data_IF_078808893433
#
_entry.id   IF_078808893433
#
_cell.length_a   1.000
_cell.length_b   1.000
_cell.length_c   1.000
_cell.angle_alpha   90.00
_cell.angle_beta   90.00
_cell.angle_gamma   90.00
#
_symmetry.space_group_name_H-M   'P 1'
#
loop_
_entity.id
_entity.type
_entity.pdbx_description
1 polymer ?
#
# COMPACT_ATOMS: atom_id res chain seq x y z
N UNK A 1 17.41 -38.30 25.57
CA UNK A 1 18.77 -38.78 24.95
C UNK A 1 18.48 -39.85 25.16
N UNK A 2 17.77 -40.87 23.78
CA UNK A 2 18.45 -42.12 23.47
C UNK A 2 18.67 -42.12 22.34
N UNK A 3 19.22 -43.64 22.53
CA UNK A 3 20.81 -43.38 21.77
C UNK A 3 19.72 -44.07 20.00
N UNK A 4 20.74 -43.50 18.95
CA UNK A 4 20.70 -43.73 17.56
C UNK A 4 21.44 -45.13 17.17
N UNK A 5 20.23 -45.57 16.11
CA UNK A 5 20.95 -46.75 15.51
C UNK A 5 21.59 -46.89 14.42
N UNK A 6 22.76 -46.88 13.79
CA UNK A 6 23.72 -47.07 13.10
C UNK A 6 23.19 -48.41 11.91
N UNK A 7 23.69 -47.96 10.80
CA UNK A 7 23.09 -48.38 9.73
C UNK A 7 23.48 -50.27 8.85
N UNK A 8 23.29 -51.06 8.31
CA UNK A 8 24.04 -51.00 6.97
C UNK A 8 24.04 -50.62 5.41
N UNK A 9 24.95 -49.32 5.03
CA UNK A 9 25.97 -50.24 3.97
C UNK A 9 25.45 -51.36 3.08
N UNK A 10 24.88 -50.80 1.57
CA UNK A 10 25.32 -51.64 0.03
C UNK A 10 24.77 -50.20 -0.35
N UNK A 11 25.27 -50.00 -1.87
CA UNK A 11 26.26 -50.11 -2.57
C UNK A 11 26.65 -49.18 -3.52
N UNK A 12 28.36 -48.57 -4.22
CA UNK A 12 28.19 -48.05 -4.99
C UNK A 12 27.46 -47.96 -6.48
N UNK A 13 26.73 -46.86 -7.26
CA UNK A 13 27.40 -47.01 -8.34
C UNK A 13 27.68 -45.01 -9.06
N UNK A 14 28.37 -44.67 -9.45
CA UNK A 14 29.10 -43.34 -9.89
C UNK A 14 28.26 -43.08 -11.37
N UNK A 15 28.04 -42.04 -11.46
CA UNK A 15 27.71 -41.94 -13.04
C UNK A 15 27.34 -40.18 -13.00
N UNK A 16 29.00 -39.75 -13.18
CA UNK A 16 29.18 -38.44 -13.42
C UNK A 16 28.83 -38.59 -14.90
N UNK A 17 28.33 -37.63 -15.88
CA UNK A 17 28.41 -37.68 -17.52
C UNK A 17 28.03 -36.00 -17.26
N UNK A 18 29.19 -35.45 -17.28
CA UNK A 18 28.84 -34.17 -17.85
C UNK A 18 29.54 -34.39 -19.83
N UNK A 19 29.82 -33.41 -20.14
CA UNK A 19 30.17 -33.21 -21.68
C UNK A 19 29.73 -34.10 -22.98
N UNK A 20 28.93 -33.56 -23.69
CA UNK A 20 29.57 -33.76 -25.01
C UNK A 20 29.07 -32.23 -26.25
N UNK A 21 30.14 -31.79 -25.98
CA UNK A 21 30.80 -30.77 -26.93
C UNK A 21 30.06 -30.84 -28.51
N UNK A 22 29.48 -29.83 -28.79
CA UNK A 22 28.83 -29.54 -30.09
C UNK A 22 29.72 -28.57 -30.97
N UNK A 23 30.41 -29.26 -31.80
CA UNK A 23 31.24 -28.57 -32.71
C UNK A 23 31.02 -28.75 -34.13
N UNK A 24 31.01 -27.57 -35.15
CA UNK A 24 30.29 -27.80 -36.36
C UNK A 24 31.22 -28.43 -37.66
N UNK A 25 30.58 -29.12 -38.04
CA UNK A 25 30.49 -28.65 -40.01
C UNK A 25 30.48 -30.03 -40.40
N UNK A 26 29.25 -30.05 -41.73
CA UNK A 26 29.72 -30.51 -42.50
C UNK A 26 28.71 -32.11 -43.31
N UNK A 27 27.81 -31.42 -44.05
CA UNK A 27 27.46 -32.25 -45.27
C UNK A 27 25.97 -31.64 -46.11
N UNK A 28 25.66 -31.22 -46.94
CA UNK A 28 26.31 -31.56 -48.10
C UNK A 28 25.58 -30.46 -49.30
N UNK A 29 25.82 -30.35 -50.13
CA UNK A 29 25.39 -29.38 -51.45
C UNK A 29 24.38 -29.66 -52.19
N UNK A 30 23.30 -28.56 -52.26
CA UNK A 30 22.20 -28.61 -53.51
C UNK A 30 21.29 -27.11 -52.98
N UNK A 31 21.07 -26.39 -53.50
CA UNK A 31 21.28 -25.94 -55.06
C UNK A 31 19.74 -25.25 -55.40
N UNK A 32 19.38 -24.22 -55.05
CA UNK A 32 18.72 -23.34 -56.33
C UNK A 32 18.75 -21.73 -55.44
N UNK A 33 19.22 -20.91 -56.30
CA UNK A 33 19.67 -19.43 -56.21
C UNK A 33 18.07 -19.13 -56.11
N UNK A 34 17.54 -18.27 -55.20
CA UNK A 34 16.38 -17.54 -55.25
C UNK A 34 17.10 -16.24 -54.83
N UNK A 35 17.31 -15.01 -55.92
CA UNK A 35 17.71 -13.71 -55.96
C UNK A 35 17.10 -13.48 -54.40
N UNK A 36 17.92 -12.71 -53.52
CA UNK A 36 17.78 -11.78 -52.51
C UNK A 36 17.55 -10.58 -53.71
N UNK A 37 16.48 -10.38 -53.24
CA UNK A 37 16.51 -8.92 -53.15
C UNK A 37 16.98 -7.88 -52.40
N UNK A 38 17.63 -7.19 -52.48
CA UNK A 38 18.03 -6.22 -51.40
C UNK A 38 17.19 -4.78 -51.73
N UNK A 39 15.77 -5.29 -51.00
CA UNK A 39 15.01 -4.09 -50.59
C UNK A 39 15.93 -2.84 -49.56
N UNK A 40 15.98 -1.55 -50.36
CA UNK A 40 16.66 -0.35 -49.60
C UNK A 40 15.82 -0.72 -48.57
N UNK A 41 16.57 -0.19 -47.40
CA UNK A 41 16.08 0.43 -45.99
C UNK A 41 15.60 2.15 -46.47
N UNK A 42 14.15 2.15 -45.97
CA UNK A 42 13.09 3.63 -46.04
C UNK A 42 14.10 4.36 -45.36
N UNK A 43 14.60 5.22 -45.89
CA UNK A 43 15.34 6.37 -44.95
C UNK A 43 14.16 6.79 -43.62
N UNK A 44 15.18 6.01 -42.45
CA UNK A 44 13.84 6.48 -41.29
C UNK A 44 13.86 8.01 -41.54
N UNK A 45 12.99 8.46 -41.14
CA UNK A 45 12.07 9.65 -40.87
C UNK A 45 12.96 10.45 -39.89
N UNK A 46 14.00 11.18 -40.25
CA UNK A 46 14.05 12.42 -39.59
C UNK A 46 13.64 13.46 -39.40
N UNK A 47 12.41 13.00 -39.48
CA UNK A 47 11.36 14.49 -39.03
C UNK A 47 11.38 14.30 -37.48
N UNK A 48 12.40 14.36 -36.46
CA UNK A 48 12.10 15.06 -34.64
C UNK A 48 12.21 16.70 -35.28
N UNK A 49 10.98 17.13 -35.46
CA UNK A 49 10.61 18.31 -35.74
C UNK A 49 10.96 19.13 -34.25
N UNK A 50 11.57 19.96 -34.54
CA UNK A 50 12.50 20.96 -33.73
C UNK A 50 10.71 21.56 -32.72
N UNK A 51 10.30 21.00 -31.56
CA UNK A 51 9.31 21.44 -30.88
C UNK A 51 10.36 22.09 -29.75
N UNK A 52 9.31 23.55 -29.60
CA UNK A 52 9.84 24.47 -27.92
C UNK A 52 9.57 23.10 -27.43
N UNK A 53 10.19 23.37 -25.76
CA UNK A 53 9.99 23.16 -24.57
C UNK A 53 8.54 23.61 -24.56
N UNK A 54 8.07 25.11 -24.85
CA UNK A 54 7.25 25.46 -24.12
C UNK A 54 5.94 25.13 -24.97
N UNK A 55 6.06 24.59 -26.26
CA UNK A 55 5.47 24.19 -27.36
C UNK A 55 4.76 22.46 -26.20
N UNK A 56 5.73 21.57 -26.01
CA UNK A 56 5.53 20.41 -25.46
C UNK A 56 5.04 20.84 -23.93
N UNK A 57 5.12 21.71 -23.46
CA UNK A 57 4.12 21.75 -22.10
C UNK A 57 3.05 22.11 -22.39
N UNK A 58 2.81 23.14 -23.59
CA UNK A 58 1.30 23.39 -23.74
C UNK A 58 0.54 21.84 -23.82
N UNK A 59 1.28 21.39 -24.79
CA UNK A 59 0.14 20.28 -25.39
C UNK A 59 -0.09 19.10 -24.16
N UNK A 60 1.09 18.96 -23.13
CA UNK A 60 0.94 18.17 -22.34
C UNK A 60 -0.03 18.54 -21.37
N UNK A 61 -0.65 20.09 -20.94
CA UNK A 61 -1.16 20.77 -20.28
C UNK A 61 -2.90 20.50 -21.30
N UNK A 62 -3.16 20.57 -22.16
CA UNK A 62 -4.07 20.51 -23.21
C UNK A 62 -4.40 18.82 -22.96
N UNK A 63 -3.70 18.06 -23.32
CA UNK A 63 -3.49 16.63 -22.77
C UNK A 63 -4.41 16.20 -21.72
N UNK A 64 -3.65 16.86 -20.73
CA UNK A 64 -4.06 17.07 -18.70
C UNK A 64 -5.56 17.26 -18.61
N UNK A 65 -5.92 18.02 -19.69
CA UNK A 65 -7.47 18.84 -19.09
C UNK A 65 -8.20 18.10 -20.28
N UNK A 66 -8.08 17.09 -20.88
CA UNK A 66 -8.81 16.38 -21.58
C UNK A 66 -8.88 14.38 -21.12
N UNK A 67 -8.28 14.34 -19.75
CA UNK A 67 -8.11 13.52 -18.68
C UNK A 67 -7.27 12.49 -19.34
N UNK A 68 -6.00 12.63 -19.85
CA UNK A 68 -5.21 12.05 -20.03
C UNK A 68 -3.77 12.21 -19.02
N UNK A 69 -3.45 11.51 -18.69
CA UNK A 69 -2.13 11.18 -17.49
C UNK A 69 -0.90 10.57 -18.50
N UNK A 70 -0.53 12.15 -18.24
CA UNK A 70 1.00 12.06 -19.43
C UNK A 70 2.18 11.97 -18.03
N UNK A 71 2.85 10.84 -18.12
CA UNK A 71 4.22 11.16 -17.20
C UNK A 71 5.43 11.24 -18.36
N UNK A 72 6.29 12.29 -18.65
CA UNK A 72 7.47 12.54 -19.33
C UNK A 72 8.69 11.99 -18.37
N UNK A 73 9.21 10.82 -19.31
CA UNK A 73 10.55 9.80 -18.52
C UNK A 73 11.54 10.60 -19.04
N UNK A 74 12.76 11.03 -18.95
CA UNK A 74 13.79 11.30 -18.90
C UNK A 74 14.81 10.56 -19.87
N UNK A 75 14.61 8.99 -19.00
CA UNK A 75 15.81 7.94 -19.51
C UNK A 75 15.00 6.59 -19.64
N UNK A 76 15.37 6.14 -20.22
CA UNK A 76 14.92 4.49 -20.46
C UNK A 76 14.94 3.86 -19.44
N UNK A 77 15.85 4.02 -18.61
CA UNK A 77 15.71 3.22 -16.84
C UNK A 77 14.74 3.73 -15.69
N UNK A 78 14.34 4.86 -15.68
CA UNK A 78 13.21 6.22 -15.28
C UNK A 78 11.84 5.74 -15.90
N UNK A 79 11.87 5.30 -17.23
CA UNK A 79 10.71 4.87 -17.81
C UNK A 79 10.03 3.27 -17.43
N UNK A 80 11.23 2.36 -17.18
CA UNK A 80 11.27 1.15 -16.89
C UNK A 80 10.80 0.63 -15.51
N UNK A 81 11.36 1.83 -14.32
CA UNK A 81 11.06 2.11 -12.77
C UNK A 81 9.49 2.33 -12.76
N UNK A 82 9.32 3.78 -13.70
CA UNK A 82 7.84 4.13 -13.25
C UNK A 82 6.73 2.68 -14.42
N UNK A 83 7.12 2.21 -15.40
CA UNK A 83 6.60 0.98 -16.11
C UNK A 83 5.93 -0.34 -14.54
N UNK A 84 7.06 -0.21 -13.91
CA UNK A 84 7.48 -1.50 -12.91
C UNK A 84 6.25 -1.16 -12.17
N UNK A 85 6.50 0.12 -11.62
CA UNK A 85 5.65 0.78 -10.24
C UNK A 85 4.02 0.70 -10.83
N UNK A 86 3.87 1.07 -11.66
CA UNK A 86 2.65 1.36 -12.58
C UNK A 86 2.33 -0.06 -12.61
N UNK A 87 2.58 -1.11 -13.15
CA UNK A 87 2.13 -2.37 -13.32
C UNK A 87 1.88 -3.18 -11.80
N UNK A 88 2.56 -2.36 -10.87
CA UNK A 88 2.38 -3.27 -9.51
C UNK A 88 1.26 -2.26 -9.09
N UNK A 89 1.36 -1.44 -9.13
CA UNK A 89 -0.34 -0.21 -8.96
C UNK A 89 -1.34 -1.32 -9.46
N UNK A 90 -1.90 -1.07 -10.99
CA UNK A 90 -2.68 -1.40 -11.23
C UNK A 90 -2.97 -3.14 -10.83
N UNK A 91 -1.78 -3.91 -10.68
CA UNK A 91 -2.19 -5.35 -10.11
C UNK A 91 -2.43 -4.99 -8.51
N UNK A 92 -2.40 -4.31 -7.71
CA UNK A 92 -2.25 -3.96 -6.51
C UNK A 92 -3.82 -2.91 -6.20
N UNK A 93 -4.21 -2.63 -7.20
CA UNK A 93 -5.72 -1.46 -7.01
C UNK A 93 -7.08 -2.40 -6.67
N UNK A 94 -6.92 -3.77 -7.39
CA UNK A 94 -8.11 -4.74 -7.38
C UNK A 94 -8.11 -5.27 -5.53
N UNK A 95 -6.95 -5.51 -4.85
CA UNK A 95 -6.38 -6.24 -3.62
C UNK A 95 -6.44 -4.86 -2.55
N UNK A 96 -6.36 -3.51 -3.05
CA UNK A 96 -6.26 -2.32 -2.03
C UNK A 96 -7.38 -2.22 -1.49
N UNK A 97 -7.21 -2.63 0.12
CA UNK A 97 -8.30 -2.06 0.86
C UNK A 97 -9.03 -0.69 1.02
N UNK A 98 -7.90 0.42 0.81
CA UNK A 98 -7.98 1.71 0.74
C UNK A 98 -8.76 1.77 -0.34
N UNK A 99 -8.57 0.97 -1.85
CA UNK A 99 -9.22 1.87 -2.75
C UNK A 99 -11.40 0.97 -2.52
N UNK A 100 -10.82 0.22 -1.81
CA UNK A 100 -12.59 -0.38 -1.90
C UNK A 100 -13.45 -0.07 -0.97
N UNK A 101 -12.38 0.72 -0.22
CA UNK A 101 -13.75 0.83 0.88
C UNK A 101 -13.13 2.61 1.30
N UNK A 102 -13.40 3.43 0.53
CA UNK A 102 -12.82 4.97 0.88
C UNK A 102 -13.28 5.16 2.70
N UNK A 103 -14.55 5.16 2.76
CA UNK A 103 -15.04 5.63 4.31
C UNK A 103 -14.27 4.40 5.50
N UNK A 104 -14.03 3.33 5.04
CA UNK A 104 -12.93 2.72 5.93
C UNK A 104 -11.62 2.26 5.60
N UNK A 105 -10.65 2.89 4.82
CA UNK A 105 -9.48 3.18 4.41
C UNK A 105 -8.68 4.15 5.79
N UNK A 106 -9.34 4.51 6.51
CA UNK A 106 -8.73 5.39 7.47
C UNK A 106 -8.85 5.22 9.07
N UNK A 107 -9.58 3.59 8.51
CA UNK A 107 -9.52 2.75 9.84
C UNK A 107 -8.39 1.86 9.45
N UNK A 108 -7.07 2.62 10.09
CA UNK A 108 -5.82 2.22 9.96
C UNK A 108 -5.50 0.76 10.65
N UNK A 109 -4.55 0.33 10.92
CA UNK A 109 -5.04 -1.56 11.42
C UNK A 109 -4.69 -0.79 13.06
N UNK A 110 -6.34 -1.41 13.13
CA UNK A 110 -7.11 -1.33 14.74
C UNK A 110 -5.61 -2.30 15.60
N UNK A 111 -4.92 -1.87 15.90
CA UNK A 111 -3.97 -2.57 17.13
C UNK A 111 -4.49 -3.06 18.65
N UNK A 112 -4.67 -4.46 18.34
CA UNK A 112 -5.07 -4.75 19.84
C UNK A 112 -4.33 -4.11 20.90
N UNK A 113 -4.97 -3.96 22.26
CA UNK A 113 -4.08 -3.49 23.43
C UNK A 113 -3.48 -4.80 23.75
N UNK A 114 -2.54 -4.63 24.29
CA UNK A 114 -1.62 -5.83 25.08
C UNK A 114 -2.39 -6.14 26.09
N UNK A 115 -3.01 -4.76 27.40
CA UNK A 115 -3.28 -4.50 28.51
C UNK A 115 -4.91 -3.98 28.11
N UNK A 116 -5.08 -4.14 29.22
CA UNK A 116 -6.97 -3.50 29.19
C UNK A 116 -6.69 -1.68 29.39
N UNK A 117 -5.45 -1.49 29.86
CA UNK A 117 -5.15 -0.34 29.90
C UNK A 117 -4.94 0.60 28.59
N UNK A 118 -3.82 -0.38 28.09
CA UNK A 118 -3.78 -0.04 26.81
C UNK A 118 -5.03 0.02 25.60
N UNK A 119 -5.54 -1.27 25.66
CA UNK A 119 -6.85 -1.29 24.99
C UNK A 119 -7.94 -0.16 25.31
N UNK A 120 -7.87 0.42 26.22
CA UNK A 120 -9.00 1.68 26.77
C UNK A 120 -7.94 2.91 26.00
N UNK A 121 -6.81 2.93 26.04
CA UNK A 121 -5.85 4.03 25.45
C UNK A 121 -6.21 3.80 24.29
N UNK A 122 -6.13 2.81 23.20
CA UNK A 122 -6.20 2.70 21.85
C UNK A 122 -7.81 3.31 21.56
N UNK A 123 -8.37 2.90 22.27
CA UNK A 123 -9.89 3.03 21.54
C UNK A 123 -10.39 4.35 22.15
N UNK A 124 -9.21 5.26 23.01
CA UNK A 124 -9.65 6.85 23.19
C UNK A 124 -8.87 7.26 21.82
N UNK A 125 -7.56 6.65 21.43
CA UNK A 125 -6.83 7.40 19.94
C UNK A 125 -8.01 7.33 19.20
N UNK A 126 -9.18 6.12 18.82
CA UNK A 126 -9.44 6.33 17.67
C UNK A 126 -10.43 7.21 17.46
N UNK A 127 -10.55 8.47 18.45
CA UNK A 127 -11.28 9.40 18.00
C UNK A 127 -11.11 10.90 17.45
N UNK A 128 -11.32 11.52 16.32
CA UNK A 128 -11.03 12.68 15.69
C UNK A 128 -10.39 13.63 16.54
N UNK A 129 -9.25 14.10 16.46
CA UNK A 129 -8.30 14.63 17.71
C UNK A 129 -8.13 14.57 18.63
N UNK A 130 -8.02 13.12 18.99
CA UNK A 130 -7.60 12.70 19.98
C UNK A 130 -6.20 12.33 20.24
N UNK A 131 -5.87 13.16 21.26
CA UNK A 131 -4.20 12.81 21.01
C UNK A 131 -3.71 12.24 22.35
N UNK A 132 -2.17 11.22 22.45
CA UNK A 132 -1.76 10.43 23.41
C UNK A 132 -1.86 10.98 24.27
N UNK A 133 -1.37 12.43 24.84
CA UNK A 133 -1.56 13.08 26.02
C UNK A 133 -2.72 13.09 26.36
N UNK A 134 -3.85 13.69 25.81
CA UNK A 134 -4.95 13.74 26.30
C UNK A 134 -5.40 12.78 26.61
N UNK A 135 -5.23 11.73 25.78
CA UNK A 135 -6.13 10.21 26.36
C UNK A 135 -5.53 9.77 27.69
N UNK A 136 -4.04 10.01 27.39
CA UNK A 136 -3.82 9.77 29.27
C UNK A 136 -4.11 10.69 30.62
N UNK A 137 -4.23 11.91 30.10
CA UNK A 137 -5.32 12.88 31.06
C UNK A 137 -6.43 12.32 31.15
N UNK A 138 -7.42 12.12 30.21
CA UNK A 138 -9.21 11.29 30.64
C UNK A 138 -8.45 9.81 31.47
N UNK A 139 -7.36 8.65 31.25
CA UNK A 139 -7.20 7.56 31.85
C UNK A 139 -6.88 8.06 33.36
N UNK A 140 -6.26 9.10 33.57
CA UNK A 140 -5.42 9.46 35.01
C UNK A 140 -6.98 9.50 35.81
N UNK A 141 -7.98 10.53 35.60
CA UNK A 141 -9.47 10.80 36.05
C UNK A 141 -10.20 10.04 35.80
N UNK A 142 -10.42 8.92 34.66
CA UNK A 142 -11.59 8.14 34.64
C UNK A 142 -10.76 6.65 34.01
N UNK A 143 -9.80 6.35 34.72
CA UNK A 143 -9.17 4.69 34.40
C UNK A 143 -9.79 3.67 33.96
N UNK A 144 -11.01 3.33 33.82
CA UNK A 144 -11.75 2.13 32.90
C UNK A 144 -12.83 2.91 32.42
N UNK A 145 -13.12 2.48 30.94
CA UNK A 145 -14.81 2.37 30.47
C UNK A 145 -15.86 2.31 31.06
N UNK A 146 -15.72 1.96 32.06
CA UNK A 146 -17.02 1.84 33.33
C UNK A 146 -17.12 3.12 33.98
N UNK A 147 -15.92 3.72 34.05
CA UNK A 147 -16.23 4.86 35.11
C UNK A 147 -16.66 5.95 33.80
N UNK A 148 -15.47 5.88 32.36
CA UNK A 148 -16.44 6.68 31.77
C UNK A 148 -17.47 6.90 31.07
N UNK A 149 -18.19 5.65 31.40
CA UNK A 149 -20.12 4.66 30.83
C UNK A 149 -20.15 5.75 31.75
N UNK A 150 -20.42 5.63 32.84
CA UNK A 150 -20.71 6.68 34.36
C UNK A 150 -20.91 7.40 34.39
N UNK A 151 -20.01 8.60 33.98
CA UNK A 151 -20.44 9.77 33.72
C UNK A 151 -20.79 10.55 32.50
N UNK A 152 -20.74 9.90 31.65
CA UNK A 152 -21.83 10.00 30.41
C UNK A 152 -23.51 10.07 31.16
N UNK A 153 -23.80 8.82 31.48
CA UNK A 153 -24.70 8.33 31.81
C UNK A 153 -25.17 9.81 33.11
N UNK A 154 -24.68 9.81 34.21
CA UNK A 154 -24.79 11.45 35.00
C UNK A 154 -24.51 12.65 34.08
N UNK A 155 -24.65 12.29 32.58
CA UNK A 155 -24.43 13.92 31.54
C UNK A 155 -23.69 14.58 32.08
N UNK A 156 -22.31 14.84 32.99
CA UNK A 156 -21.32 15.06 33.18
C UNK A 156 -20.27 14.44 33.36
N UNK A 157 -19.58 14.89 32.25
CA UNK A 157 -17.95 14.22 32.41
C UNK A 157 -17.53 15.47 33.45
N UNK A 158 -16.20 14.47 33.88
CA UNK A 158 -15.61 15.19 35.26
C UNK A 158 -14.28 16.56 34.54
N UNK A 159 -14.54 17.60 35.18
CA UNK A 159 -13.59 18.58 34.60
C UNK A 159 -11.93 17.88 35.24
N UNK A 160 -11.14 18.15 34.66
CA UNK A 160 -9.69 17.68 34.77
C UNK A 160 -9.24 19.24 36.54
N UNK A 161 -8.12 18.16 37.00
CA UNK A 161 -7.39 18.76 38.21
C UNK A 161 -7.51 20.32 38.18
N UNK A 162 -7.60 20.90 37.18
CA UNK A 162 -7.20 22.33 36.30
C UNK A 162 -8.43 22.86 36.72
N UNK A 163 -9.52 22.53 37.06
CA UNK A 163 -10.54 23.18 36.51
C UNK A 163 -10.90 23.39 35.04
N UNK A 164 -10.26 22.96 34.24
CA UNK A 164 -10.54 22.81 32.84
C UNK A 164 -11.40 21.49 32.06
N UNK A 165 -12.33 21.54 31.03
CA UNK A 165 -12.77 20.23 30.54
C UNK A 165 -11.77 19.37 30.21
N UNK A 166 -12.01 18.30 30.50
CA UNK A 166 -10.63 17.13 30.22
C UNK A 166 -10.71 16.95 28.66
N UNK A 167 -11.74 16.95 28.42
CA UNK A 167 -11.61 17.05 26.43
C UNK A 167 -11.87 18.26 25.48
N UNK A 168 -11.65 18.16 24.49
CA UNK A 168 -12.58 19.30 23.60
C UNK A 168 -14.11 19.45 23.76
N UNK A 169 -14.87 19.78 23.62
CA UNK A 169 -16.32 20.05 23.56
C UNK A 169 -16.82 19.20 22.11
N UNK A 170 -15.93 18.76 21.14
CA UNK A 170 -15.84 18.15 19.83
C UNK A 170 -15.85 16.77 19.99
N UNK A 171 -15.04 16.03 20.99
CA UNK A 171 -14.68 14.72 21.24
C UNK A 171 -15.81 14.60 22.50
N UNK A 172 -15.92 15.31 23.26
CA UNK A 172 -17.00 15.63 24.36
C UNK A 172 -18.59 15.55 23.51
N UNK A 173 -18.81 15.67 22.88
CA UNK A 173 -20.46 15.54 21.91
C UNK A 173 -20.46 14.12 21.03
N UNK A 174 -18.82 13.76 20.71
CA UNK A 174 -19.14 12.16 20.04
C UNK A 174 -18.57 10.95 20.93
N UNK A 175 -18.08 11.28 22.04
CA UNK A 175 -18.45 10.17 23.34
C UNK A 175 -19.90 10.01 24.10
N UNK A 176 -20.65 11.52 23.91
CA UNK A 176 -21.29 11.09 24.65
C UNK A 176 -22.42 10.62 23.42
N UNK A 177 -22.50 11.47 22.35
CA UNK A 177 -23.28 9.97 20.96
C UNK A 177 -23.23 8.64 21.03
N UNK A 178 -21.91 8.56 20.72
CA UNK A 178 -21.22 6.88 20.99
C UNK A 178 -21.94 6.29 22.36
N UNK A 179 -21.92 6.63 23.17
CA UNK A 179 -23.20 5.63 24.46
C UNK A 179 -24.52 6.18 24.74
N UNK A 180 -24.82 7.47 23.91
CA UNK A 180 -26.43 7.45 23.98
C UNK A 180 -27.06 7.34 23.03
N UNK A 181 -26.43 7.20 22.02
CA UNK A 181 -27.34 6.98 20.81
C UNK A 181 -27.57 5.54 20.46
N UNK A 182 -29.13 4.66 20.21
CA UNK A 182 -29.47 3.83 19.79
C UNK A 182 -29.45 3.33 18.17
N UNK A 183 -28.63 4.44 17.47
CA UNK A 183 -29.31 4.75 15.93
C UNK A 183 -27.85 4.60 15.31
N UNK A 184 -27.21 3.48 14.93
CA UNK A 184 -25.71 3.47 14.60
C UNK A 184 -25.64 4.39 13.16
N UNK A 185 -26.77 5.04 12.45
CA UNK A 185 -26.38 5.78 11.35
C UNK A 185 -26.08 7.06 12.02
N UNK A 186 -26.57 7.88 13.39
CA UNK A 186 -26.26 8.41 13.64
C UNK A 186 -24.75 9.07 14.24
N UNK A 187 -23.42 7.70 13.73
CA UNK A 187 -22.56 7.40 14.76
C UNK A 187 -21.86 7.94 13.36
N UNK A 188 -21.82 8.05 11.91
CA UNK A 188 -21.53 8.14 10.74
C UNK A 188 -21.35 9.45 10.41
N UNK A 189 -22.44 10.09 10.57
CA UNK A 189 -22.37 11.65 10.31
C UNK A 189 -21.20 12.30 11.28
N UNK A 190 -20.53 13.13 10.30
CA UNK A 190 -19.38 13.68 10.76
C UNK A 190 -19.57 15.12 10.71
#
# INVERSE_FOLDING_TARGET
MEPVPTAPMEDENSGVANADEFEPGKRSRGGRGGRRRKTKAAPRSNTISSYSSDQIEAEVAQLQVNGFKVFPTKTTHETLLWLKSFTYTISSARYDKVERNPDLANIGTIKSGVNTHDTYLKMLLQFKFMTEVKANRIIDELPTLLHLYNAVNQNRLPTGPDGKPLMMSNIQSSIMKLFSTMNDSELLER
#
